data_IF_169209082000
#
_entry.id   IF_169209082000
#
_cell.length_a   1.000
_cell.length_b   1.000
_cell.length_c   1.000
_cell.angle_alpha   90.00
_cell.angle_beta   90.00
_cell.angle_gamma   90.00
#
_symmetry.space_group_name_H-M   'P 1'
#
loop_
_entity.id
_entity.type
_entity.pdbx_description
1 polymer ?
#
# COMPACT_ATOMS: atom_id res chain seq x y z
N UNK A 1 10.46 3.36 3.07
CA UNK A 1 9.22 2.54 2.10
C UNK A 1 8.94 1.25 2.39
N UNK A 2 8.31 0.70 2.57
CA UNK A 2 7.93 -0.65 2.81
C UNK A 2 7.15 -1.76 1.99
N UNK A 3 7.81 -3.02 1.48
CA UNK A 3 7.40 -3.49 0.13
C UNK A 3 8.66 -3.79 -1.42
N UNK A 4 9.40 -2.89 -1.41
CA UNK A 4 10.56 -3.34 -2.18
C UNK A 4 11.69 -4.02 -1.87
N UNK A 5 12.13 -5.13 -1.72
CA UNK A 5 13.37 -5.45 -1.80
C UNK A 5 14.42 -5.19 -1.98
N UNK A 6 14.28 -4.75 -3.32
CA UNK A 6 15.62 -3.98 -4.18
C UNK A 6 15.46 -2.52 -4.92
N UNK A 7 16.25 -1.37 -4.72
CA UNK A 7 15.54 -0.10 -5.04
C UNK A 7 16.72 0.16 -6.52
N UNK A 8 16.80 1.37 -7.26
CA UNK A 8 17.42 1.65 -8.30
C UNK A 8 17.29 2.64 -8.91
N UNK A 9 17.71 4.02 -9.36
CA UNK A 9 16.97 5.24 -9.79
C UNK A 9 16.74 4.64 -11.46
N UNK A 10 15.84 5.42 -11.56
CA UNK A 10 15.49 5.16 -13.16
C UNK A 10 16.38 5.70 -14.31
N UNK A 11 16.73 5.06 -15.24
CA UNK A 11 17.34 5.71 -16.41
C UNK A 11 16.97 6.47 -16.86
N UNK A 12 17.46 7.63 -17.74
CA UNK A 12 16.65 8.66 -18.76
C UNK A 12 15.99 8.34 -19.84
N UNK A 13 15.19 7.02 -20.31
CA UNK A 13 13.94 6.75 -20.55
C UNK A 13 13.09 6.50 -19.46
N UNK A 14 13.10 6.31 -18.68
CA UNK A 14 12.34 5.57 -17.21
C UNK A 14 12.31 6.65 -16.62
N UNK A 15 12.55 8.34 -16.62
CA UNK A 15 12.05 8.72 -15.79
C UNK A 15 10.26 9.23 -15.50
N UNK A 16 9.64 9.14 -16.68
CA UNK A 16 8.37 9.06 -16.99
C UNK A 16 7.32 7.96 -17.47
N UNK A 17 6.44 7.72 -17.42
CA UNK A 17 5.37 6.97 -18.15
C UNK A 17 4.48 7.20 -18.62
N UNK A 18 3.21 7.07 -18.75
CA UNK A 18 2.09 7.41 -19.46
C UNK A 18 1.61 6.49 -18.65
N UNK A 19 -0.11 7.06 -17.95
CA UNK A 19 -1.05 6.89 -17.55
C UNK A 19 -2.31 6.82 -18.67
N UNK A 20 -3.46 5.64 -18.12
CA UNK A 20 -4.45 5.78 -19.07
C UNK A 20 -5.44 7.05 -19.89
N UNK A 21 -5.16 7.83 -18.75
CA UNK A 21 -5.34 8.99 -19.02
C UNK A 21 -4.65 9.92 -20.55
N UNK A 22 -3.16 9.70 -20.60
CA UNK A 22 -2.08 9.87 -21.80
C UNK A 22 -1.23 11.04 -21.11
N UNK A 23 -1.48 11.14 -19.64
CA UNK A 23 -0.67 12.20 -18.57
C UNK A 23 0.77 11.26 -18.48
N UNK A 24 1.98 12.15 -18.26
CA UNK A 24 2.93 11.65 -18.09
C UNK A 24 3.15 11.90 -16.53
N UNK A 25 3.76 10.86 -15.86
CA UNK A 25 3.83 10.65 -14.25
C UNK A 25 5.53 10.65 -14.01
N UNK A 26 5.92 10.62 -13.25
CA UNK A 26 7.34 10.83 -12.84
C UNK A 26 7.47 9.97 -11.90
N UNK A 27 8.50 8.71 -12.24
CA UNK A 27 9.17 7.78 -11.24
C UNK A 27 10.41 8.00 -10.60
N UNK A 28 9.98 7.66 -9.21
CA UNK A 28 11.31 8.14 -7.97
C UNK A 28 12.27 6.81 -8.37
N UNK A 29 11.89 5.81 -8.31
CA UNK A 29 12.73 4.87 -8.24
C UNK A 29 11.93 3.49 -9.19
N UNK A 30 12.70 2.61 -9.54
CA UNK A 30 12.61 1.14 -9.70
C UNK A 30 13.23 -0.08 -9.21
N UNK A 31 12.21 -0.81 -8.49
CA UNK A 31 12.30 -2.00 -8.09
C UNK A 31 12.23 -3.60 -7.72
N UNK A 32 12.66 -4.12 -7.50
CA UNK A 32 12.17 -5.66 -7.16
C UNK A 32 10.51 -5.63 -6.06
N UNK A 33 9.82 -6.47 -5.94
CA UNK A 33 9.00 -6.65 -4.98
C UNK A 33 8.49 -8.00 -5.08
N UNK A 34 7.98 -8.63 -3.79
CA UNK A 34 7.28 -9.76 -4.31
C UNK A 34 5.70 -9.73 -3.23
N UNK A 35 4.75 -10.25 -4.71
CA UNK A 35 3.41 -10.26 -3.74
C UNK A 35 2.61 -12.01 -3.49
N UNK A 36 2.49 -11.39 -2.40
CA UNK A 36 2.20 -13.03 -2.01
C UNK A 36 0.00 -13.37 -1.81
N UNK A 37 -0.28 -14.40 -3.02
CA UNK A 37 -1.55 -14.59 -3.26
C UNK A 37 -2.32 -15.10 -1.94
N UNK A 38 -3.45 -14.95 -2.11
CA UNK A 38 -4.13 -15.51 -0.84
C UNK A 38 -3.95 -17.31 -0.86
N UNK A 39 -3.32 -17.74 -1.75
CA UNK A 39 -2.70 -19.22 -1.81
C UNK A 39 -1.67 -19.24 -1.18
N UNK A 40 -1.12 -18.69 -0.89
CA UNK A 40 0.63 -18.26 -0.67
C UNK A 40 1.33 -18.63 -1.30
N UNK A 41 1.18 -18.36 -2.82
CA UNK A 41 2.19 -18.55 -4.31
C UNK A 41 2.60 -17.01 -4.12
N UNK A 42 4.07 -16.69 -4.57
CA UNK A 42 5.07 -15.56 -4.37
C UNK A 42 4.88 -15.09 -5.78
N UNK A 43 4.44 -14.39 -6.06
CA UNK A 43 4.74 -13.95 -7.65
C UNK A 43 5.81 -12.28 -6.93
N UNK A 44 7.20 -13.07 -7.75
CA UNK A 44 8.14 -12.02 -7.67
C UNK A 44 8.48 -11.03 -8.79
N UNK A 45 8.32 -9.96 -8.34
CA UNK A 45 8.24 -8.75 -9.73
C UNK A 45 8.94 -7.46 -9.70
N UNK A 46 10.40 -8.14 -10.60
CA UNK A 46 11.50 -7.30 -10.69
C UNK A 46 10.50 -6.12 -12.00
N UNK A 47 11.69 -5.04 -12.00
CA UNK A 47 11.32 -4.44 -12.85
C UNK A 47 10.05 -2.97 -12.53
N UNK A 48 9.63 -3.14 -11.02
CA UNK A 48 8.13 -2.04 -10.80
C UNK A 48 8.84 -0.55 -10.93
N UNK A 49 8.00 -0.17 -11.28
CA UNK A 49 8.06 1.49 -11.16
C UNK A 49 6.99 1.91 -9.81
N UNK A 50 8.36 2.98 -9.30
CA UNK A 50 7.58 3.53 -7.76
C UNK A 50 7.12 4.86 -8.32
N UNK A 51 5.55 5.11 -8.53
CA UNK A 51 5.17 6.60 -8.83
C UNK A 51 4.35 7.26 -7.61
N UNK A 52 4.72 8.26 -6.63
CA UNK A 52 4.40 8.44 -5.48
C UNK A 52 2.92 9.32 -5.87
N UNK A 53 2.34 10.04 -6.96
CA UNK A 53 1.16 10.51 -7.07
C UNK A 53 0.13 9.10 -7.83
N UNK A 54 0.42 7.87 -7.60
CA UNK A 54 -0.10 6.44 -7.85
C UNK A 54 -1.39 6.42 -6.26
N UNK A 55 -2.12 6.03 -6.91
CA UNK A 55 -3.35 6.16 -5.03
C UNK A 55 -3.07 4.70 -5.33
N UNK A 56 -3.40 3.57 -6.68
CA UNK A 56 -3.05 2.45 -6.68
C UNK A 56 -1.85 1.83 -7.31
N UNK A 57 -1.68 0.58 -6.93
CA UNK A 57 -0.78 -0.40 -7.52
C UNK A 57 -1.35 -0.67 -8.48
N UNK A 58 -0.63 -1.09 -9.51
CA UNK A 58 -1.51 -1.42 -10.58
C UNK A 58 0.05 -2.54 -11.31
N UNK A 59 -0.81 -3.71 -11.36
CA UNK A 59 0.00 -5.36 -12.50
C UNK A 59 -0.87 -5.03 -14.02
N UNK A 60 0.34 -5.03 -14.46
CA UNK A 60 -0.15 -5.32 -16.05
C UNK A 60 -0.40 -7.01 -16.30
N UNK A 61 -1.95 -6.96 -17.00
CA UNK A 61 -2.11 -8.10 -17.70
C UNK A 61 -0.51 -9.12 -18.76
N UNK A 62 -0.28 -7.97 -19.20
CA UNK A 62 1.08 -8.71 -20.27
C UNK A 62 2.27 -9.13 -18.93
N UNK A 63 2.18 -8.94 -18.09
CA UNK A 63 3.38 -8.94 -17.87
C UNK A 63 3.36 -10.16 -16.96
N UNK A 64 1.47 -10.74 -16.40
CA UNK A 64 1.76 -11.92 -15.84
C UNK A 64 1.72 -12.90 -16.93
N UNK A 65 1.16 -12.60 -18.14
CA UNK A 65 1.05 -13.40 -19.19
C UNK A 65 2.78 -13.52 -19.76
N UNK A 66 3.71 -12.98 -19.85
CA UNK A 66 4.90 -12.97 -20.39
C UNK A 66 6.05 -13.76 -19.19
N UNK A 67 5.12 -13.63 -17.99
CA UNK A 67 5.67 -14.84 -16.96
C UNK A 67 5.08 -16.15 -16.79
N UNK A 68 4.36 -16.64 -18.14
CA UNK A 68 3.79 -17.95 -18.19
C UNK A 68 2.46 -18.37 -17.35
N UNK A 69 1.82 -17.16 -16.61
CA UNK A 69 0.62 -17.53 -15.82
C UNK A 69 -0.35 -16.91 -17.05
N UNK A 70 -1.30 -18.34 -16.76
CA UNK A 70 -2.80 -18.05 -17.20
C UNK A 70 -3.56 -17.07 -16.39
N UNK A 71 -4.67 -16.64 -17.53
CA UNK A 71 -5.64 -15.54 -16.56
C UNK A 71 -6.57 -15.97 -17.44
N UNK A 72 -7.90 -16.40 -16.40
CA UNK A 72 -9.40 -16.50 -16.91
C UNK A 72 -10.26 -15.15 -16.36
N UNK A 73 -11.15 -14.75 -17.12
CA UNK A 73 -12.10 -13.42 -16.43
C UNK A 73 -13.37 -14.17 -16.95
N UNK A 74 -14.03 -13.99 -15.96
CA UNK A 74 -15.75 -14.32 -16.12
C UNK A 74 -16.70 -13.17 -14.88
N UNK A 75 -17.82 -13.70 -14.46
CA UNK A 75 -18.71 -12.29 -13.87
C UNK A 75 -18.45 -12.55 -12.29
N UNK A 76 -17.46 -13.22 -11.94
CA UNK A 76 -17.11 -13.62 -10.68
C UNK A 76 -15.42 -12.52 -10.13
N UNK A 77 -14.92 -12.75 -11.35
CA UNK A 77 -13.76 -11.31 -11.77
C UNK A 77 -12.35 -12.14 -12.53
N UNK A 78 -11.63 -12.31 -11.67
CA UNK A 78 -9.79 -12.76 -12.41
C UNK A 78 -9.75 -13.67 -11.33
N UNK A 79 -9.03 -14.84 -12.17
CA UNK A 79 -8.75 -16.53 -11.69
C UNK A 79 -7.05 -16.92 -12.41
N UNK A 80 -5.97 -17.00 -11.64
CA UNK A 80 -4.71 -16.83 -12.14
C UNK A 80 -4.51 -18.61 -12.04
N UNK A 81 -3.73 -18.88 -13.15
CA UNK A 81 -3.31 -20.08 -13.02
C UNK A 81 -1.66 -20.23 -13.39
N UNK A 82 -0.93 -21.26 -12.80
CA UNK A 82 0.33 -21.71 -12.87
C UNK A 82 0.19 -23.39 -13.33
N UNK A 83 0.36 -23.31 -14.71
CA UNK A 83 0.38 -24.89 -14.99
C UNK A 83 -0.83 -25.59 -14.60
N UNK A 84 -2.10 -25.13 -15.20
CA UNK A 84 -3.20 -25.27 -14.89
C UNK A 84 -3.86 -25.46 -13.11
N UNK A 85 -2.95 -25.11 -12.40
CA UNK A 85 -3.00 -24.66 -10.88
C UNK A 85 -4.17 -23.65 -10.43
N UNK A 86 -4.99 -23.40 -9.70
CA UNK A 86 -5.07 -22.09 -9.30
C UNK A 86 -4.56 -21.12 -8.34
N UNK A 87 -3.48 -20.37 -8.53
CA UNK A 87 -2.57 -20.14 -7.38
C UNK A 87 -2.84 -18.52 -6.86
N UNK A 88 -4.26 -18.26 -7.21
CA UNK A 88 -4.72 -16.82 -7.18
C UNK A 88 -6.23 -16.34 -8.06
N UNK A 89 -6.77 -15.70 -6.82
CA UNK A 89 -7.93 -14.84 -7.75
C UNK A 89 -8.30 -13.28 -7.47
N UNK A 90 -9.20 -12.72 -8.15
CA UNK A 90 -9.31 -11.50 -7.52
C UNK A 90 -10.64 -11.02 -8.33
N UNK A 91 -11.42 -9.77 -7.73
CA UNK A 91 -13.10 -9.78 -7.93
C UNK A 91 -12.97 -8.39 -9.01
N UNK A 92 -13.66 -8.16 -9.31
CA UNK A 92 -13.81 -6.65 -10.18
C UNK A 92 -14.73 -5.81 -9.19
N UNK A 93 -14.12 -4.67 -8.78
CA UNK A 93 -14.28 -3.66 -8.20
C UNK A 93 -14.48 -2.45 -9.04
N UNK A 94 -15.63 -1.60 -9.66
CA UNK A 94 -15.46 -0.61 -10.51
C UNK A 94 -15.07 -1.31 -11.46
N UNK A 95 -14.36 -0.48 -12.32
CA UNK A 95 -13.47 -0.98 -13.36
C UNK A 95 -12.20 -1.64 -13.42
N UNK A 96 -11.68 -2.42 -12.42
CA UNK A 96 -10.25 -2.46 -11.87
C UNK A 96 -10.87 -4.68 -11.08
N UNK A 97 -9.58 -5.18 -11.73
CA UNK A 97 -9.79 -6.32 -11.22
C UNK A 97 -8.73 -6.50 -10.03
N UNK A 98 -9.50 -6.41 -8.63
CA UNK A 98 -8.75 -6.54 -7.63
C UNK A 98 -8.17 -7.72 -7.12
N UNK A 99 -6.74 -8.19 -7.28
CA UNK A 99 -6.43 -9.84 -6.89
C UNK A 99 -6.71 -9.56 -4.89
N UNK A 100 -6.77 -11.00 -5.10
CA UNK A 100 -6.69 -11.38 -3.09
C UNK A 100 -5.34 -11.49 -2.67
N UNK A 101 -4.59 -10.59 -2.37
CA UNK A 101 -3.59 -10.85 -1.33
C UNK A 101 -3.34 -10.97 -0.41
N UNK A 102 -2.34 -11.43 0.01
CA UNK A 102 -2.06 -11.86 1.82
C UNK A 102 -1.24 -10.03 1.68
N UNK A 103 -2.08 -9.58 2.81
CA UNK A 103 -1.63 -8.03 3.24
C UNK A 103 -0.34 -8.57 4.33
N UNK A 104 1.31 -8.35 3.90
CA UNK A 104 2.61 -8.19 4.77
C UNK A 104 1.26 -7.53 5.69
N UNK A 105 0.78 -8.46 6.98
CA UNK A 105 0.74 -7.95 8.42
C UNK A 105 0.91 -6.77 8.63
N UNK A 106 -0.02 -5.93 8.19
CA UNK A 106 0.89 -4.52 8.95
C UNK A 106 0.58 -4.76 10.80
N UNK A 107 1.70 -5.05 11.05
CA UNK A 107 2.04 -4.48 12.57
C UNK A 107 2.34 -3.35 11.94
N UNK A 108 1.32 -2.39 12.32
CA UNK A 108 1.46 -1.59 12.87
C UNK A 108 2.25 -1.19 14.12
N UNK A 109 3.20 -1.30 14.11
CA UNK A 109 4.32 -0.85 14.48
C UNK A 109 3.73 1.32 14.82
N UNK A 110 2.81 1.19 15.78
CA UNK A 110 2.61 1.89 16.70
C UNK A 110 4.32 1.95 17.56
N UNK A 111 5.32 2.39 16.33
CA UNK A 111 6.09 3.10 16.48
C UNK A 111 5.39 3.98 17.72
N UNK A 112 5.46 3.98 18.53
CA UNK A 112 5.36 5.36 19.81
C UNK A 112 6.54 6.27 19.57
N UNK A 113 6.09 7.25 18.47
CA UNK A 113 6.60 8.49 18.57
C UNK A 113 7.25 8.90 19.76
N UNK A 114 8.91 8.48 19.79
CA UNK A 114 8.87 8.94 20.95
C UNK A 114 8.35 9.94 21.83
N UNK A 115 7.31 9.87 23.19
CA UNK A 115 6.73 10.44 23.38
C UNK A 115 7.13 11.86 23.75
N UNK A 116 7.03 12.64 22.90
CA UNK A 116 7.36 14.10 23.28
C UNK A 116 5.54 14.11 24.29
N UNK A 117 6.24 14.12 25.83
CA UNK A 117 5.89 14.39 26.79
C UNK A 117 4.72 15.44 26.35
N UNK A 118 3.07 15.26 26.10
CA UNK A 118 2.22 15.75 25.72
C UNK A 118 1.99 15.87 27.05
N UNK A 119 1.70 16.90 28.04
CA UNK A 119 1.44 17.02 29.69
C UNK A 119 -0.01 16.82 29.49
N UNK A 120 -0.74 16.10 29.87
CA UNK A 120 -1.51 15.68 30.91
C UNK A 120 -2.78 16.61 30.09
N UNK A 121 -2.84 18.17 30.43
CA UNK A 121 -3.57 19.11 30.05
C UNK A 121 -3.72 18.99 28.96
N UNK A 122 -2.68 19.05 27.73
CA UNK A 122 -3.06 19.36 26.29
C UNK A 122 -3.75 17.78 25.48
N UNK A 123 -4.05 16.90 26.35
CA UNK A 123 -5.00 15.74 26.16
C UNK A 123 -6.14 16.07 26.30
N UNK A 124 -6.23 16.43 27.59
CA UNK A 124 -7.79 17.03 27.92
C UNK A 124 -8.56 17.72 27.68
N UNK A 125 -7.46 19.07 27.43
CA UNK A 125 -8.11 20.39 26.50
C UNK A 125 -8.81 19.67 24.93
N UNK A 126 -8.17 18.81 24.09
CA UNK A 126 -8.43 18.04 23.12
C UNK A 126 -10.13 17.32 23.03
N UNK A 127 -9.85 16.56 24.16
CA UNK A 127 -11.29 16.05 24.26
C UNK A 127 -12.28 16.44 24.74
N UNK A 128 -12.13 17.75 25.64
CA UNK A 128 -13.16 18.33 26.37
C UNK A 128 -13.81 19.57 25.52
N UNK A 129 -13.34 20.10 24.59
CA UNK A 129 -13.19 21.34 23.64
C UNK A 129 -13.44 22.54 23.85
N UNK A 130 -14.46 22.51 24.90
CA UNK A 130 -14.78 23.77 25.89
C UNK A 130 -13.97 24.27 27.26
N UNK A 131 -13.60 23.23 27.79
CA UNK A 131 -12.62 23.40 29.12
C UNK A 131 -11.78 24.66 29.23
N UNK A 132 -11.74 25.92 29.59
CA UNK A 132 -11.06 26.59 29.58
C UNK A 132 -9.67 26.51 30.30
N UNK A 133 -8.27 27.37 30.56
CA UNK A 133 -7.07 26.87 30.84
C UNK A 133 -6.96 26.77 32.32
N UNK A 134 -7.97 27.38 32.92
CA UNK A 134 -7.97 27.84 34.30
C UNK A 134 -8.40 26.60 34.92
N UNK A 135 -9.38 25.73 34.25
CA UNK A 135 -10.42 24.56 35.01
C UNK A 135 -9.78 23.62 34.25
N UNK A 136 -8.68 23.54 33.96
CA UNK A 136 -7.63 22.36 33.03
C UNK A 136 -6.43 22.16 34.28
N UNK A 137 -5.95 23.20 35.04
CA UNK A 137 -4.90 23.71 35.81
C UNK A 137 -5.49 22.91 37.24
N UNK A 138 -6.69 22.76 37.52
CA UNK A 138 -7.30 22.82 38.80
C UNK A 138 -7.23 21.28 38.76
N UNK A 139 -7.68 20.53 38.10
CA UNK A 139 -7.56 19.47 37.38
C UNK A 139 -6.66 18.17 37.40
N UNK A 140 -5.31 19.23 37.04
CA UNK A 140 -4.54 18.59 37.34
C UNK A 140 -3.55 18.35 38.59
N UNK A 141 -4.23 19.33 39.34
CA UNK A 141 -3.74 19.00 40.82
C UNK A 141 -4.32 18.73 41.82
N UNK A 142 -5.68 18.00 41.35
CA UNK A 142 -6.30 17.42 42.81
C UNK A 142 -6.19 15.46 42.23
N UNK A 143 -4.80 14.88 41.64
CA UNK A 143 -4.27 13.82 41.66
C UNK A 143 -2.95 13.70 42.40
N UNK A 144 -3.46 14.08 43.77
CA UNK A 144 -3.08 13.28 45.24
C UNK A 144 -4.21 12.44 46.00
#
# INVERSE_FOLDING_TARGET
MKGFITQRPPNKDEVKVFVGNGVKVQVEFIGAVRIQLDSGFVLDSVDVVYIPSMTRNLISVARLVKSKLTLSFDEFGISIFNNKELIGNGILVGNMFQLNCKTPQMVMNITSTKRKNQTSAKIWHKRLGHISKERLNTLCKESV
#
